data_IF_133093471341
#
_entry.id   IF_133093471341
#
_cell.length_a   1.000
_cell.length_b   1.000
_cell.length_c   1.000
_cell.angle_alpha   90.00
_cell.angle_beta   90.00
_cell.angle_gamma   90.00
#
_symmetry.space_group_name_H-M   'P 1'
#
loop_
_entity.id
_entity.type
_entity.pdbx_description
1 polymer ?
2 polymer ?
3 polymer ?
4 non-polymer ?
5 non-polymer ?
6 water ?
#
loop_
_entity_poly.entity_id
_entity_poly.type
_entity_poly.pdbx_seq_one_letter_code
_entity_poly.pdbx_strand_id
2 'polydeoxyribonucleotide' '(DA)(DG)(DC)(DG)(DT)(DG)(DG)(DG)(5HC)(DG)(DT)' ?
3 'polydeoxyribonucleotide' '(DT)(DA)(5HC)(DG)(DC)(DC)(DC)(DA)(DC)(DG)(DC)' ?
#
# COMPACT_ATOMS: atom_id res chain seq x y z
N UNK A 5 26.32 -10.67 -0.24
CA UNK A 5 25.92 -9.41 -0.84
C UNK A 5 25.55 -8.39 0.22
N UNK A 6 24.99 -7.28 -0.24
CA UNK A 6 24.30 -6.37 0.64
C UNK A 6 22.84 -6.83 0.70
N UNK A 7 22.53 -7.95 0.05
CA UNK A 7 21.14 -8.43 0.02
C UNK A 7 21.07 -9.93 0.28
N UNK A 8 21.27 -10.31 1.54
CA UNK A 8 21.44 -11.69 2.00
C UNK A 8 20.15 -12.48 2.11
N UNK A 9 19.01 -11.80 2.06
CA UNK A 9 17.75 -12.50 2.29
C UNK A 9 17.10 -12.79 0.94
N UNK A 10 17.40 -13.97 0.41
CA UNK A 10 17.09 -14.30 -0.98
C UNK A 10 15.80 -15.13 -1.05
N UNK A 11 14.94 -14.84 -2.01
CA UNK A 11 13.74 -15.65 -2.18
C UNK A 11 14.09 -16.87 -3.04
N UNK A 12 13.70 -18.04 -2.55
CA UNK A 12 14.03 -19.31 -3.21
C UNK A 12 12.79 -19.96 -3.82
N UNK A 13 11.66 -19.25 -3.87
CA UNK A 13 10.45 -19.81 -4.48
C UNK A 13 10.65 -20.06 -5.97
N UNK A 14 9.89 -21.01 -6.53
CA UNK A 14 10.10 -21.41 -7.92
C UNK A 14 10.05 -20.21 -8.87
N UNK A 15 11.08 -20.07 -9.70
CA UNK A 15 11.19 -18.98 -10.69
C UNK A 15 11.15 -17.57 -10.10
N UNK A 16 11.57 -17.40 -8.85
CA UNK A 16 11.65 -16.07 -8.29
C UNK A 16 13.11 -15.82 -8.01
N UNK A 17 13.59 -14.62 -8.30
CA UNK A 17 14.99 -14.34 -8.04
C UNK A 17 15.21 -13.14 -7.12
N UNK A 18 14.14 -12.63 -6.52
CA UNK A 18 14.27 -11.45 -5.68
C UNK A 18 15.10 -11.68 -4.42
N UNK A 19 15.86 -10.66 -4.04
CA UNK A 19 16.60 -10.72 -2.79
C UNK A 19 16.52 -9.34 -2.12
N UNK A 20 16.71 -9.32 -0.81
CA UNK A 20 16.49 -8.13 0.00
C UNK A 20 17.55 -7.96 1.05
N UNK A 21 17.79 -6.72 1.47
CA UNK A 21 18.70 -6.45 2.59
C UNK A 21 18.13 -6.79 3.98
N UNK A 22 16.81 -6.98 4.08
CA UNK A 22 16.12 -7.18 5.34
C UNK A 22 15.27 -8.44 5.34
N UNK A 23 15.28 -9.18 6.43
CA UNK A 23 14.56 -10.45 6.47
C UNK A 23 13.06 -10.19 6.54
N UNK A 24 12.68 -9.07 7.16
CA UNK A 24 11.25 -8.80 7.23
C UNK A 24 10.73 -8.41 5.85
N UNK A 25 11.59 -7.79 5.05
CA UNK A 25 11.19 -7.42 3.70
C UNK A 25 10.93 -8.69 2.88
N UNK A 26 11.80 -9.68 3.05
CA UNK A 26 11.67 -10.95 2.34
C UNK A 26 10.39 -11.66 2.79
N UNK A 27 10.12 -11.60 4.09
CA UNK A 27 8.95 -12.29 4.63
C UNK A 27 7.68 -11.67 4.02
N UNK A 28 7.64 -10.35 3.93
CA UNK A 28 6.46 -9.69 3.35
C UNK A 28 6.32 -10.06 1.89
N UNK A 29 7.43 -10.02 1.17
CA UNK A 29 7.46 -10.40 -0.26
C UNK A 29 6.91 -11.81 -0.49
N UNK A 30 7.30 -12.77 0.34
CA UNK A 30 6.92 -14.15 0.08
C UNK A 30 5.40 -14.35 0.19
N UNK A 31 4.69 -13.43 0.85
CA UNK A 31 3.23 -13.59 0.92
C UNK A 31 2.63 -13.46 -0.49
N UNK A 32 3.36 -12.86 -1.44
CA UNK A 32 2.81 -12.81 -2.81
C UNK A 32 2.80 -14.20 -3.43
N UNK A 33 3.67 -15.08 -2.97
CA UNK A 33 3.71 -16.45 -3.50
C UNK A 33 2.72 -17.39 -2.81
N UNK A 34 2.60 -17.23 -1.49
CA UNK A 34 1.83 -18.16 -0.66
C UNK A 34 0.35 -17.81 -0.57
N UNK A 35 0.02 -16.55 -0.85
CA UNK A 35 -1.36 -16.11 -0.72
C UNK A 35 -1.77 -15.81 0.71
N UNK A 36 -0.81 -15.86 1.62
CA UNK A 36 -1.09 -15.62 3.02
C UNK A 36 -1.50 -14.16 3.25
N UNK A 37 -2.59 -13.96 3.98
CA UNK A 37 -3.12 -12.63 4.23
C UNK A 37 -3.43 -12.46 5.71
N UNK A 38 -2.44 -12.00 6.49
CA UNK A 38 -2.59 -12.01 7.95
C UNK A 38 -3.51 -10.93 8.52
N UNK A 39 -3.85 -9.92 7.73
CA UNK A 39 -4.53 -8.75 8.30
C UNK A 39 -5.97 -8.64 7.79
N UNK A 40 -6.94 -8.70 8.71
CA UNK A 40 -8.36 -8.76 8.33
C UNK A 40 -9.16 -7.54 8.76
N UNK A 41 -9.98 -7.04 7.84
CA UNK A 41 -10.82 -5.87 8.09
C UNK A 41 -11.96 -6.26 9.03
N UNK A 42 -12.17 -5.49 10.08
CA UNK A 42 -13.21 -5.82 11.06
C UNK A 42 -14.59 -5.46 10.59
N UNK A 43 -14.67 -4.56 9.62
CA UNK A 43 -15.97 -4.15 9.11
C UNK A 43 -16.51 -5.12 8.08
N UNK A 44 -15.70 -5.51 7.11
CA UNK A 44 -16.19 -6.32 6.00
C UNK A 44 -15.54 -7.70 5.88
N UNK A 45 -14.61 -8.01 6.78
CA UNK A 45 -13.94 -9.32 6.87
C UNK A 45 -12.99 -9.68 5.73
N UNK A 46 -12.74 -8.75 4.81
CA UNK A 46 -11.72 -8.97 3.80
C UNK A 46 -10.33 -9.08 4.46
N UNK A 47 -9.48 -9.93 3.90
CA UNK A 47 -8.13 -10.15 4.43
C UNK A 47 -7.08 -9.57 3.50
N UNK A 48 -5.95 -9.16 4.07
CA UNK A 48 -4.92 -8.47 3.30
C UNK A 48 -3.53 -8.95 3.64
N UNK A 49 -2.65 -8.90 2.66
CA UNK A 49 -1.27 -9.34 2.88
C UNK A 49 -0.48 -8.40 3.79
N UNK A 50 -0.88 -7.13 3.84
CA UNK A 50 -0.05 -6.12 4.51
C UNK A 50 -0.85 -5.20 5.44
N UNK A 51 -0.21 -4.79 6.52
CA UNK A 51 -0.86 -4.01 7.57
C UNK A 51 -1.20 -2.60 7.08
N UNK A 52 -0.29 -2.01 6.30
CA UNK A 52 -0.53 -0.67 5.84
C UNK A 52 -1.68 -0.63 4.85
N UNK A 53 -1.82 -1.70 4.07
CA UNK A 53 -2.87 -1.77 3.06
C UNK A 53 -4.22 -2.05 3.72
N UNK A 54 -4.22 -2.81 4.81
CA UNK A 54 -5.45 -2.88 5.61
C UNK A 54 -5.87 -1.50 6.11
N UNK A 55 -4.91 -0.74 6.63
CA UNK A 55 -5.19 0.58 7.19
C UNK A 55 -5.83 1.51 6.16
N UNK A 56 -5.30 1.55 4.95
CA UNK A 56 -5.88 2.47 3.98
C UNK A 56 -7.21 1.88 3.49
N UNK A 57 -7.29 0.56 3.41
CA UNK A 57 -8.59 -0.05 3.06
C UNK A 57 -9.68 0.41 4.00
N UNK A 58 -9.39 0.47 5.29
CA UNK A 58 -10.50 0.78 6.22
C UNK A 58 -11.10 2.15 5.97
N UNK A 59 -10.33 3.08 5.42
CA UNK A 59 -10.86 4.40 5.11
C UNK A 59 -11.95 4.37 4.07
N UNK A 60 -12.04 3.27 3.31
CA UNK A 60 -13.12 3.15 2.35
C UNK A 60 -14.46 3.06 3.08
N UNK A 61 -14.44 2.61 4.33
CA UNK A 61 -15.67 2.44 5.12
C UNK A 61 -16.03 3.72 5.86
N UNK A 62 -15.03 4.52 6.21
CA UNK A 62 -15.28 5.72 7.01
C UNK A 62 -15.32 6.99 6.18
N UNK A 63 -14.72 6.95 5.00
CA UNK A 63 -14.70 8.14 4.16
C UNK A 63 -13.64 9.13 4.62
N UNK A 64 -12.82 8.73 5.58
CA UNK A 64 -11.69 9.56 6.00
C UNK A 64 -10.76 9.83 4.82
N UNK A 65 -10.56 11.11 4.53
CA UNK A 65 -9.70 11.56 3.43
C UNK A 65 -8.71 12.60 3.95
N UNK A 66 -7.60 12.13 4.52
CA UNK A 66 -6.67 13.04 5.22
C UNK A 66 -5.82 13.89 4.27
N UNK A 67 -5.85 13.60 2.98
CA UNK A 67 -4.97 14.30 2.05
C UNK A 67 -5.69 15.28 1.17
N UNK A 68 -5.59 16.57 1.51
CA UNK A 68 -6.38 17.56 0.80
C UNK A 68 -5.58 18.27 -0.28
N UNK A 69 -6.26 18.55 -1.40
CA UNK A 69 -5.68 19.34 -2.48
C UNK A 69 -5.33 20.75 -2.00
N UNK A 70 -4.17 21.23 -2.43
CA UNK A 70 -3.67 22.54 -2.04
C UNK A 70 -4.00 23.64 -3.04
N UNK A 71 -4.55 23.24 -4.17
CA UNK A 71 -4.87 24.15 -5.26
C UNK A 71 -5.99 25.07 -4.82
N UNK A 72 -5.81 26.36 -5.04
CA UNK A 72 -6.79 27.33 -4.55
C UNK A 72 -8.12 27.07 -5.22
N UNK A 73 -9.18 27.07 -4.42
CA UNK A 73 -10.52 26.84 -4.92
C UNK A 73 -10.80 25.36 -5.17
N UNK A 74 -9.88 24.47 -4.79
CA UNK A 74 -10.19 23.05 -4.96
C UNK A 74 -10.58 22.40 -3.66
N UNK A 75 -11.70 21.71 -3.65
CA UNK A 75 -12.21 21.07 -2.44
C UNK A 75 -11.84 19.60 -2.35
N UNK A 76 -11.12 19.08 -3.34
CA UNK A 76 -10.90 17.64 -3.37
C UNK A 76 -9.98 17.18 -2.23
N UNK A 77 -10.27 16.00 -1.71
CA UNK A 77 -9.39 15.40 -0.74
C UNK A 77 -9.39 13.90 -1.00
N UNK A 78 -8.41 13.20 -0.46
CA UNK A 78 -8.21 11.80 -0.79
C UNK A 78 -7.83 10.96 0.39
N UNK A 79 -8.14 9.67 0.28
CA UNK A 79 -7.78 8.71 1.33
C UNK A 79 -6.27 8.47 1.44
N UNK A 80 -5.57 8.52 0.31
CA UNK A 80 -4.14 8.16 0.30
C UNK A 80 -3.27 9.24 -0.34
N UNK A 81 -2.03 9.31 0.10
CA UNK A 81 -1.09 10.31 -0.40
C UNK A 81 -0.88 10.21 -1.90
N UNK A 82 -0.84 8.98 -2.43
CA UNK A 82 -0.56 8.81 -3.85
C UNK A 82 -1.73 9.28 -4.73
N UNK A 83 -2.96 9.19 -4.21
CA UNK A 83 -4.10 9.75 -4.93
C UNK A 83 -3.91 11.25 -5.06
N UNK A 84 -3.41 11.89 -4.01
CA UNK A 84 -3.23 13.34 -4.04
C UNK A 84 -2.11 13.70 -4.96
N UNK A 85 -1.05 12.90 -4.95
CA UNK A 85 0.02 13.15 -5.91
C UNK A 85 -0.50 13.17 -7.36
N UNK A 86 -1.27 12.15 -7.73
CA UNK A 86 -1.81 12.08 -9.07
C UNK A 86 -2.67 13.29 -9.38
N UNK A 87 -3.42 13.71 -8.37
CA UNK A 87 -4.33 14.83 -8.52
C UNK A 87 -3.57 16.15 -8.68
N UNK A 88 -2.51 16.34 -7.90
CA UNK A 88 -1.74 17.58 -8.03
C UNK A 88 -1.07 17.59 -9.39
N UNK A 89 -0.60 16.43 -9.84
CA UNK A 89 0.04 16.36 -11.16
C UNK A 89 -0.92 16.79 -12.24
N UNK A 90 -2.19 16.43 -12.05
CA UNK A 90 -3.26 16.74 -13.00
C UNK A 90 -3.49 18.24 -13.16
N UNK A 91 -3.44 18.96 -12.04
CA UNK A 91 -3.77 20.38 -12.01
C UNK A 91 -2.80 21.17 -12.86
N UNK A 92 -1.54 20.76 -12.78
CA UNK A 92 -0.49 21.51 -13.46
C UNK A 92 -0.18 20.91 -14.84
N UNK A 93 -0.87 19.82 -15.19
CA UNK A 93 -0.75 19.18 -16.50
C UNK A 93 -1.97 18.32 -16.80
X LIG D 1 9.89 -14.51 -4.39
X LIG E 1 -13.28 -3.67 4.98
X LIG F 1 -7.42 19.91 -6.65
X LIG G 1 17.32 -8.43 8.62
X LIG G 1 17.21 -9.41 9.67
X LIG G 1 16.47 -7.20 8.92
X LIG G 1 17.14 -6.21 9.75
X LIG H 1 9.13 -4.73 6.37
X LIG H 1 8.78 -5.13 7.72
X LIG H 1 7.86 -4.80 5.55
X LIG H 1 6.84 -4.05 6.21
#
# INVERSE_FOLDING_TARGET
GPLGSEKPYQCDFKDCERRFSRSDQLKRHQRRHTGVKPFQCKTCQRKFSRSDHLKTHTRTHTGEKPFSCRWPSCQKKFARSDELVRHHNMHQR
ZN ZN
ZN ZN
ZN ZN
EDO C1 O1 C2 O2
EDO C1 O1 C2 O2
#
